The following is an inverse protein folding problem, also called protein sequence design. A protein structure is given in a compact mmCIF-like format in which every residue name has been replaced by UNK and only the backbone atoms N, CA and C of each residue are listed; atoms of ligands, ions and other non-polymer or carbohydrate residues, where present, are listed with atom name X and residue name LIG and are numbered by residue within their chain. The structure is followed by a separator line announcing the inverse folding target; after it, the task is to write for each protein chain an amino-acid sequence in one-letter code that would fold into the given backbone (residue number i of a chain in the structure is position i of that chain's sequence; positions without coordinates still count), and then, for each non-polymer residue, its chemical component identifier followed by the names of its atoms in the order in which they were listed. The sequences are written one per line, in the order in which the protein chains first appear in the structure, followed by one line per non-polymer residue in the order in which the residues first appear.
data_IF_662231578808
#
_entry.id   IF_662231578808
#
_cell.length_a   1.000
_cell.length_b   1.000
_cell.length_c   1.000
_cell.angle_alpha   90.00
_cell.angle_beta   90.00
_cell.angle_gamma   90.00
#
_symmetry.space_group_name_H-M   'P 1'
#
loop_
_entity.id
_entity.type
_entity.pdbx_description
1 polymer ?
#
# COMPACT_ATOMS: atom_id res chain seq x y z
N UNK A 1 6.63 2.74 5.47
CA UNK A 1 7.04 2.35 6.64
C UNK A 1 8.18 4.05 6.33
N UNK A 2 7.84 5.07 7.34
CA UNK A 2 8.41 6.30 7.58
C UNK A 2 9.47 6.23 8.30
N UNK A 3 9.91 5.47 9.29
CA UNK A 3 11.16 5.42 10.28
C UNK A 3 12.09 4.83 9.40
N UNK A 4 12.62 5.98 8.64
CA UNK A 4 13.49 5.12 7.85
C UNK A 4 14.92 5.02 7.94
N UNK A 5 14.87 5.41 9.14
CA UNK A 5 16.51 5.09 9.70
C UNK A 5 17.24 4.73 10.42
N UNK A 6 18.12 4.65 11.36
CA UNK A 6 18.45 3.54 12.52
C UNK A 6 20.57 4.40 12.92
N UNK A 7 20.58 4.23 14.09
CA UNK A 7 21.99 4.74 14.28
C UNK A 7 22.59 3.57 15.07
N UNK A 8 23.84 2.78 14.20
CA UNK A 8 24.29 1.74 14.14
C UNK A 8 25.29 2.48 15.63
N UNK A 9 25.51 1.42 16.38
CA UNK A 9 26.36 1.19 17.98
C UNK A 9 27.30 1.85 17.85
N UNK A 10 28.51 1.02 16.41
CA UNK A 10 29.94 1.99 16.35
C UNK A 10 29.71 2.99 15.44
N UNK A 11 28.45 3.66 15.08
CA UNK A 11 28.53 5.19 14.00
C UNK A 11 27.83 5.73 14.88
N UNK A 12 28.23 7.47 15.16
CA UNK A 12 27.68 8.06 16.06
C UNK A 12 26.30 9.01 15.53
N UNK A 13 26.06 8.88 14.31
CA UNK A 13 25.38 9.70 13.27
C UNK A 13 24.32 8.44 12.90
N UNK A 14 22.75 8.98 12.73
CA UNK A 14 21.53 8.15 12.30
C UNK A 14 21.80 7.91 10.16
N UNK A 15 21.58 6.88 10.11
CA UNK A 15 21.96 6.84 8.76
C UNK A 15 20.33 6.09 8.02
N UNK A 16 19.93 6.14 6.59
CA UNK A 16 18.81 5.88 5.99
C UNK A 16 19.10 4.19 5.79
N UNK A 17 17.75 3.57 6.62
CA UNK A 17 17.99 2.31 6.25
C UNK A 17 17.68 1.97 4.08
N UNK A 18 18.38 1.36 4.05
CA UNK A 18 18.04 0.80 2.15
C UNK A 18 17.45 0.02 1.73
N UNK A 19 16.73 0.22 0.75
CA UNK A 19 15.52 -1.18 0.46
C UNK A 19 16.36 -2.32 0.01
N UNK A 20 16.03 -3.23 -0.01
CA UNK A 20 16.62 -4.95 -0.67
C UNK A 20 15.30 -5.35 -0.71
N UNK A 21 15.57 -5.87 -2.25
CA UNK A 21 14.36 -6.86 -2.72
C UNK A 21 14.47 -8.23 -2.49
N UNK A 22 15.49 -8.68 -1.74
CA UNK A 22 15.28 -10.00 -0.98
C UNK A 22 14.52 -9.83 0.17
N UNK A 23 14.83 -8.65 1.00
CA UNK A 23 13.87 -8.57 2.33
C UNK A 23 12.28 -8.58 1.87
N UNK A 24 12.14 -7.91 0.59
CA UNK A 24 10.79 -7.09 -0.13
C UNK A 24 9.97 -8.68 -1.01
N UNK A 25 10.91 -9.63 -1.32
CA UNK A 25 10.40 -10.34 -2.02
C UNK A 25 10.41 -11.56 -0.64
N UNK A 26 10.57 -11.65 0.38
CA UNK A 26 10.33 -12.65 1.25
C UNK A 26 9.14 -12.11 2.20
N UNK A 27 8.60 -11.16 2.17
CA UNK A 27 7.61 -10.43 2.72
C UNK A 27 7.90 -9.88 4.13
N UNK A 28 9.44 -9.69 4.39
CA UNK A 28 10.05 -8.71 5.41
C UNK A 28 9.63 -7.12 5.61
N UNK A 29 10.08 -6.24 6.19
CA UNK A 29 10.62 -5.26 5.99
C UNK A 29 11.63 -4.93 5.04
N UNK A 30 11.53 -4.45 3.92
CA UNK A 30 12.27 -4.08 2.75
C UNK A 30 13.00 -3.19 3.08
N UNK A 31 13.66 -2.12 3.88
CA UNK A 31 14.31 -1.52 4.09
C UNK A 31 15.29 -2.04 4.88
N UNK A 32 16.76 -2.35 4.76
CA UNK A 32 17.36 -3.04 5.61
C UNK A 32 18.72 -1.89 6.22
N UNK A 33 19.22 -2.26 7.46
CA UNK A 33 19.11 -3.54 8.36
C UNK A 33 17.89 -3.78 8.73
N UNK A 34 17.27 -4.86 9.07
CA UNK A 34 16.08 -5.57 9.63
C UNK A 34 16.09 -4.51 10.89
N UNK A 35 14.52 -4.21 11.05
CA UNK A 35 13.91 -3.43 12.45
C UNK A 35 13.54 -4.66 13.08
N UNK A 36 13.50 -4.88 14.29
CA UNK A 36 12.40 -5.73 15.40
C UNK A 36 11.23 -5.20 15.04
N UNK A 37 10.74 -6.52 15.52
CA UNK A 37 9.16 -6.68 15.65
C UNK A 37 8.46 -7.31 14.07
N UNK A 38 7.07 -7.56 14.20
CA UNK A 38 6.61 -8.67 12.54
C UNK A 38 6.48 -7.65 11.64
N UNK A 39 6.47 -7.81 10.39
CA UNK A 39 6.72 -7.17 9.59
C UNK A 39 4.94 -7.26 9.24
N UNK A 40 3.99 -6.18 8.73
CA UNK A 40 2.62 -6.41 8.40
C UNK A 40 2.49 -5.92 7.11
N UNK A 41 1.12 -5.54 6.86
CA UNK A 41 0.33 -5.04 5.77
C UNK A 41 -0.44 -5.34 5.13
N UNK A 42 -1.45 -4.13 5.25
CA UNK A 42 -2.90 -4.83 4.22
C UNK A 42 -2.60 -4.17 2.59
N UNK A 43 -2.48 -5.04 1.84
CA UNK A 43 -2.63 -5.41 0.36
C UNK A 43 -3.72 -5.61 -0.35
N UNK A 44 -3.76 -4.19 -1.11
CA UNK A 44 -5.00 -4.69 -1.99
C UNK A 44 -4.31 -5.20 -3.36
N UNK A 45 -5.80 -5.86 -3.79
CA UNK A 45 -5.80 -6.63 -4.88
C UNK A 45 -5.71 -5.67 -5.91
N UNK A 46 -4.78 -6.39 -6.94
CA UNK A 46 -4.64 -5.81 -8.02
C UNK A 46 -4.62 -6.32 -9.19
N UNK A 47 -6.05 -7.11 -9.76
CA UNK A 47 -5.90 -8.18 -10.69
C UNK A 47 -5.29 -7.55 -12.09
N UNK A 48 -5.76 -6.47 -12.49
CA UNK A 48 -5.54 -6.09 -13.61
C UNK A 48 -4.51 -5.50 -14.40
N UNK A 49 -3.98 -5.63 -15.58
CA UNK A 49 -2.69 -5.01 -16.16
C UNK A 49 -3.11 -3.97 -16.63
N UNK A 50 -2.28 -2.97 -16.43
CA UNK A 50 -2.43 -1.26 -16.53
C UNK A 50 -1.68 -0.51 -17.06
N UNK A 51 -1.75 0.29 -17.92
CA UNK A 51 -0.67 0.75 -18.45
C UNK A 51 -0.67 2.60 -17.48
N UNK A 52 0.06 2.84 -16.80
CA UNK A 52 0.33 4.18 -16.06
C UNK A 52 1.96 5.11 -16.57
N UNK A 53 1.75 6.12 -16.46
CA UNK A 53 3.36 7.49 -16.66
C UNK A 53 4.45 6.37 -15.71
N UNK A 54 4.97 6.33 -16.50
CA UNK A 54 6.90 6.17 -15.56
C UNK A 54 7.27 7.36 -15.53
N UNK A 55 7.32 7.47 -13.55
CA UNK A 55 7.54 8.53 -13.02
C UNK A 55 9.19 9.15 -13.46
N UNK A 56 10.09 8.06 -13.76
CA UNK A 56 11.19 8.40 -14.32
C UNK A 56 11.61 9.02 -15.49
N UNK A 57 10.43 9.41 -16.33
CA UNK A 57 10.10 10.09 -17.54
C UNK A 57 10.04 9.24 -18.99
N UNK A 58 10.60 8.12 -18.52
CA UNK A 58 10.78 7.36 -20.05
C UNK A 58 9.28 6.62 -20.97
N UNK A 59 8.30 6.91 -20.59
CA UNK A 59 7.09 7.28 -21.34
C UNK A 59 6.21 6.03 -20.18
N UNK A 60 5.47 5.10 -20.82
CA UNK A 60 4.51 4.51 -19.56
C UNK A 60 4.85 2.91 -19.54
N UNK A 61 4.72 2.67 -18.67
CA UNK A 61 5.15 1.60 -17.89
C UNK A 61 3.60 0.62 -17.55
N UNK A 62 4.21 -0.93 -18.12
CA UNK A 62 2.61 -1.63 -17.87
C UNK A 62 2.63 -2.75 -16.26
N UNK A 63 2.02 -2.46 -15.63
CA UNK A 63 1.73 -2.93 -14.14
C UNK A 63 0.57 -3.07 -14.05
N UNK A 64 0.63 -3.91 -12.50
CA UNK A 64 -0.59 -4.19 -11.95
C UNK A 64 -1.69 -2.98 -11.69
N UNK A 65 -2.74 -3.21 -11.32
CA UNK A 65 -3.67 -2.40 -10.80
C UNK A 65 -4.96 -2.52 -11.48
N UNK A 66 -6.22 -1.55 -10.98
CA UNK A 66 -7.46 -1.75 -10.90
C UNK A 66 -7.88 -1.19 -11.93
N UNK A 67 -8.78 -1.91 -13.54
CA UNK A 67 -9.14 -1.10 -15.03
C UNK A 67 -11.01 -1.12 -14.08
N UNK A 68 -11.30 0.13 -14.27
CA UNK A 68 -12.61 0.70 -14.04
C UNK A 68 -12.98 1.67 -15.62
N UNK A 69 -14.23 1.67 -15.31
CA UNK A 69 -15.25 2.56 -16.38
C UNK A 69 -15.34 3.58 -15.45
N UNK A 70 -15.84 4.67 -16.29
CA UNK A 70 -16.36 5.52 -15.72
C UNK A 70 -18.00 5.27 -15.07
N UNK A 71 -17.86 5.53 -13.70
CA UNK A 71 -19.34 5.12 -13.06
C UNK A 71 -19.22 3.75 -12.23
N UNK A 72 -17.94 3.46 -12.51
CA UNK A 72 -18.24 1.67 -12.42
C UNK A 72 -18.18 1.73 -10.58
N UNK A 73 -18.44 1.15 -10.12
CA UNK A 73 -18.14 0.57 -8.66
C UNK A 73 -17.67 -0.75 -8.36
N UNK A 74 -15.79 -1.15 -8.32
CA UNK A 74 -15.54 -2.55 -7.81
C UNK A 74 -15.75 -2.32 -6.63
N UNK A 75 -15.56 -4.10 -5.92
CA UNK A 75 -15.44 -4.43 -4.45
C UNK A 75 -14.31 -5.48 -4.99
N UNK A 76 -13.22 -4.95 -4.33
CA UNK A 76 -11.46 -5.95 -3.92
C UNK A 76 -10.99 -6.31 -2.77
N UNK A 77 -10.19 -7.03 -2.78
CA UNK A 77 -10.01 -7.38 -1.69
C UNK A 77 -8.55 -6.68 -0.69
N UNK A 78 -8.59 -6.74 0.56
CA UNK A 78 -7.37 -6.18 0.96
C UNK A 78 -7.17 -7.56 1.96
N UNK A 79 -5.89 -7.97 1.44
CA UNK A 79 -5.03 -9.44 2.25
C UNK A 79 -4.25 -8.50 3.45
N UNK A 80 -4.15 -9.05 4.69
CA UNK A 80 -3.60 -8.58 5.78
C UNK A 80 -2.81 -10.16 6.45
N UNK A 81 -2.02 -9.46 5.61
CA UNK A 81 -0.61 -10.38 5.86
C UNK A 81 0.76 -9.78 7.15
N UNK A 82 0.88 -10.78 7.54
CA UNK A 82 2.09 -10.46 8.71
C UNK A 82 3.54 -11.62 8.60
N UNK A 83 4.85 -11.44 8.55
CA UNK A 83 5.53 -12.35 8.91
C UNK A 83 5.64 -13.26 9.85
N UNK A 84 5.09 -12.82 11.09
CA UNK A 84 4.91 -13.49 12.14
C UNK A 84 3.83 -13.11 12.78
N UNK A 85 3.20 -13.94 14.08
CA UNK A 85 2.24 -13.44 14.65
C UNK A 85 2.22 -12.19 15.21
N UNK A 86 0.73 -11.39 15.18
CA UNK A 86 0.85 -9.97 15.55
C UNK A 86 0.33 -9.97 16.73
N UNK A 87 0.75 -8.77 17.56
CA UNK A 87 0.08 -8.64 18.97
C UNK A 87 -1.86 -8.44 19.28
N UNK A 88 -2.38 -8.19 17.76
CA UNK A 88 -3.49 -8.15 17.59
C UNK A 88 -4.02 -8.18 16.36
N UNK A 89 -5.34 -7.31 16.20
CA UNK A 89 -5.80 -6.86 14.97
C UNK A 89 -4.95 -5.86 13.89
N UNK A 90 -5.29 -5.61 12.98
CA UNK A 90 -4.84 -4.46 12.30
C UNK A 90 -6.09 -3.23 12.24
N UNK A 91 -5.53 -1.72 12.58
CA UNK A 91 -6.33 -0.59 12.11
C UNK A 91 -6.23 -0.29 10.53
N UNK A 92 -6.90 -0.13 9.89
CA UNK A 92 -7.06 0.02 8.60
C UNK A 92 -7.92 1.33 7.96
N UNK A 93 -6.82 1.95 7.23
CA UNK A 93 -7.65 2.82 6.34
C UNK A 93 -7.22 3.30 4.72
N UNK A 94 -8.16 3.52 3.92
CA UNK A 94 -7.78 3.93 2.17
C UNK A 94 -7.41 5.28 2.71
N UNK A 95 -6.44 5.50 2.07
CA UNK A 95 -6.55 7.40 2.02
C UNK A 95 -5.70 7.44 0.06
N UNK A 96 -6.36 8.54 0.17
CA UNK A 96 -5.63 8.78 -1.85
C UNK A 96 -4.55 9.41 -1.62
N UNK A 97 -3.83 9.29 -2.78
CA UNK A 97 -2.37 10.08 -2.85
C UNK A 97 -2.40 11.49 -3.31
N UNK A 98 -3.59 11.91 -4.03
CA UNK A 98 -3.83 12.81 -4.64
C UNK A 98 -4.19 14.39 -2.88
N UNK A 99 -3.13 15.22 -3.22
CA UNK A 99 -3.21 16.12 -1.64
C UNK A 99 -4.44 18.16 -2.32
N UNK A 100 -4.07 17.72 -3.79
CA UNK A 100 -5.03 19.21 -4.45
C UNK A 100 -5.56 18.18 -5.41
N UNK A 101 -7.08 19.28 -5.45
CA UNK A 101 -8.00 18.68 -6.47
C UNK A 101 -9.01 17.10 -6.09
N UNK A 102 -10.27 17.13 -7.14
CA UNK A 102 -10.91 16.15 -7.10
C UNK A 102 -9.97 14.83 -7.44
N UNK A 103 -10.01 13.61 -6.72
CA UNK A 103 -9.94 12.42 -6.59
C UNK A 103 -11.14 11.78 -7.72
N UNK A 104 -11.01 11.29 -8.53
CA UNK A 104 -11.83 10.48 -9.34
C UNK A 104 -12.02 9.26 -8.98
N UNK A 105 -11.63 8.74 -8.22
CA UNK A 105 -11.90 7.77 -7.50
C UNK A 105 -12.54 8.38 -6.05
N UNK A 106 -13.60 7.31 -5.38
CA UNK A 106 -14.26 7.45 -4.05
C UNK A 106 -13.82 5.75 -3.37
N UNK A 107 -13.06 6.21 -2.34
CA UNK A 107 -13.24 4.42 -1.21
C UNK A 107 -13.46 4.35 -0.09
N UNK A 108 -14.23 3.25 0.38
CA UNK A 108 -14.50 2.81 1.86
C UNK A 108 -14.12 1.25 2.11
N UNK A 109 -13.99 0.97 3.24
CA UNK A 109 -13.77 -0.41 3.51
C UNK A 109 -14.84 -0.57 4.18
N UNK A 110 -15.01 -2.19 4.31
CA UNK A 110 -16.44 -2.58 4.91
C UNK A 110 -16.05 -3.12 6.49
N UNK A 111 -14.78 -3.03 6.86
CA UNK A 111 -14.39 -3.15 8.33
C UNK A 111 -13.38 -2.25 7.91
N UNK A 112 -12.90 -1.68 9.32
CA UNK A 112 -11.57 -0.49 9.36
C UNK A 112 -11.01 -1.41 10.30
N UNK A 113 -10.99 -2.62 11.19
CA UNK A 113 -10.20 -3.46 11.31
C UNK A 113 -10.36 -4.97 11.18
N UNK A 114 -9.60 -5.55 10.85
CA UNK A 114 -9.16 -6.99 10.98
C UNK A 114 -7.64 -7.76 11.34
N UNK A 115 -8.13 -9.40 11.68
CA UNK A 115 -6.66 -10.00 12.06
C UNK A 115 -5.47 -10.29 10.94
N UNK A 116 -5.31 -10.58 11.50
CA UNK A 116 -3.58 -11.31 10.10
C UNK A 116 -4.56 -12.41 9.40
N UNK A 117 -4.25 -12.71 8.09
CA UNK A 117 -4.89 -13.70 7.46
C UNK A 117 -6.59 -13.51 6.79
N UNK A 118 -7.03 -12.72 7.60
CA UNK A 118 -7.96 -11.79 7.26
C UNK A 118 -8.30 -11.21 6.16
N UNK A 119 -9.19 -11.02 5.41
CA UNK A 119 -9.36 -10.47 4.26
C UNK A 119 -10.48 -8.82 4.73
N UNK A 120 -10.11 -8.18 4.37
CA UNK A 120 -11.25 -6.97 4.04
C UNK A 120 -11.80 -6.20 2.89
N UNK A 121 -12.92 -6.12 2.80
CA UNK A 121 -13.60 -5.50 0.83
C UNK A 121 -13.13 -3.71 1.34
N UNK A 122 -12.26 -3.71 0.15
CA UNK A 122 -11.88 -1.93 -0.20
C UNK A 122 -13.30 -2.26 -1.38
N UNK A 123 -14.06 -0.95 -1.47
CA UNK A 123 -15.36 -0.78 -2.59
C UNK A 123 -14.17 0.44 -2.87
N UNK A 124 -14.29 0.35 -4.59
CA UNK A 124 -13.28 1.73 -5.43
C UNK A 124 -15.14 2.56 -6.05
N UNK A 125 -14.99 3.45 -6.29
CA UNK A 125 -16.09 3.80 -7.30
C UNK A 125 -15.49 5.22 -8.65
N UNK A 126 -15.42 4.59 -9.38
CA UNK A 126 -14.93 6.24 -10.51
C UNK A 126 -15.47 7.26 -10.69
N UNK A 127 -15.42 8.40 -10.26
CA UNK A 127 -16.47 8.81 -10.09
C UNK A 127 -16.22 9.81 -11.08
N UNK A 128 -15.20 10.10 -11.74
CA UNK A 128 -14.62 10.52 -13.53
C UNK A 128 -13.59 9.91 -14.31
N UNK A 129 -13.86 10.65 -15.22
CA UNK A 129 -12.86 9.70 -16.32
C UNK A 129 -11.35 10.43 -15.74
N UNK A 130 -10.06 9.50 -15.53
CA UNK A 130 -8.64 9.34 -15.07
C UNK A 130 -7.69 9.04 -15.12
N UNK A 131 -6.97 9.30 -15.95
CA UNK A 131 -5.79 8.74 -16.59
C UNK A 131 -5.39 7.67 -15.38
N UNK A 132 -4.82 7.93 -14.81
CA UNK A 132 -4.44 6.87 -13.05
C UNK A 132 -5.02 7.46 -11.71
N UNK A 133 -4.57 6.97 -11.22
CA UNK A 133 -5.11 7.70 -9.15
C UNK A 133 -4.01 6.28 -8.79
N UNK A 134 -3.57 6.92 -7.43
CA UNK A 134 -2.70 6.35 -6.34
C UNK A 134 -3.65 6.05 -5.44
N UNK A 135 -3.93 5.36 -4.62
CA UNK A 135 -4.32 5.26 -3.24
C UNK A 135 -3.49 4.20 -2.25
N UNK A 136 -3.69 4.36 -0.58
CA UNK A 136 -2.82 3.62 -0.26
C UNK A 136 -3.33 3.43 0.80
N UNK A 137 -3.03 1.96 1.11
CA UNK A 137 -4.31 1.04 2.50
C UNK A 137 -2.81 1.16 3.42
N UNK A 138 -3.50 1.64 4.64
CA UNK A 138 -2.59 2.12 5.58
C UNK A 138 -3.01 1.20 7.30
N UNK A 139 -2.24 0.12 7.33
CA UNK A 139 -2.25 -1.03 8.40
C UNK A 139 -1.23 -0.29 9.21
N UNK A 140 -2.00 -0.50 10.59
CA UNK A 140 -1.57 0.30 12.02
C UNK A 140 -1.76 -0.83 13.07
N UNK A 141 -0.54 -1.00 13.79
CA UNK A 141 -0.74 -2.19 14.85
C UNK A 141 0.44 -1.45 15.87
N UNK A 142 -0.86 -1.06 16.84
CA UNK A 142 0.26 -0.22 18.10
C UNK A 142 0.65 1.52 17.43
N UNK A 143 1.55 1.58 17.65
CA UNK A 143 2.31 2.78 16.96
C UNK A 143 3.28 2.73 15.68
N UNK A 144 2.92 0.84 15.22
CA UNK A 144 3.59 0.89 13.91
C UNK A 144 2.50 1.19 12.66
N UNK A 145 3.01 1.49 11.83
CA UNK A 145 2.03 2.01 10.65
C UNK A 145 2.93 1.16 9.68
N UNK A 146 2.29 0.39 8.27
CA UNK A 146 2.57 0.02 6.73
C UNK A 146 2.05 0.42 6.09
N UNK A 147 2.39 1.16 4.86
CA UNK A 147 1.23 1.41 3.88
C UNK A 147 1.88 1.11 2.34
N UNK A 148 0.29 0.87 1.93
CA UNK A 148 1.11 -0.20 0.39
C UNK A 148 0.29 0.43 -0.51
N UNK A 149 0.61 0.93 -1.60
CA UNK A 149 0.29 1.66 -2.59
C UNK A 149 -0.83 0.91 -3.61
N UNK A 150 -2.22 1.27 -4.06
CA UNK A 150 -3.14 0.41 -4.94
C UNK A 150 -3.00 1.53 -6.44
N UNK A 151 -2.61 0.87 -7.41
CA UNK A 151 -3.55 1.46 -8.57
C UNK A 151 -4.35 1.48 -9.25
N UNK A 152 -5.62 2.81 -9.76
CA UNK A 152 -6.34 2.70 -10.44
C UNK A 152 -6.58 3.53 -11.84
N UNK A 153 -7.46 2.84 -13.02
CA UNK A 153 -7.14 3.87 -13.41
C UNK A 153 -8.63 3.88 -14.16
N UNK A 154 -8.95 4.35 -15.61
CA UNK A 154 -10.24 4.47 -15.87
C UNK A 154 -9.40 4.23 -17.14
N UNK A 155 -10.88 3.42 -17.83
CA UNK A 155 -10.28 2.97 -20.07
C UNK A 155 -11.58 3.04 -19.58
#
# INVERSE_FOLDING_TARGET
DFSGGFTPADLPYFVQRQWSNKLSLAGHFPCAPNREGAYFAGIPEQPDSIVVPDFSGNGNVKTKGVKMKKGETRVMDVYLYGDAPTTGPFTLQVVDSQRTGPNGFTYSLDSESASQGQHVKVTITATKTQDFGIFFVVARLGRQATIWPGLVVTQ
#
